data_IF_262938819409
#
_entry.id   IF_262938819409
#
_cell.length_a   1.000
_cell.length_b   1.000
_cell.length_c   1.000
_cell.angle_alpha   90.00
_cell.angle_beta   90.00
_cell.angle_gamma   90.00
#
_symmetry.space_group_name_H-M   'P 1'
#
loop_
_entity.id
_entity.type
_entity.pdbx_description
1 polymer ?
#
# COMPACT_ATOMS: atom_id res chain seq x y z
N UNK A 1 41.10 -6.53 31.45
CA UNK A 1 41.14 -5.29 31.72
C UNK A 1 41.53 -4.78 31.14
N UNK A 2 41.67 -3.75 30.18
CA UNK A 2 42.10 -2.50 29.48
C UNK A 2 42.85 -1.63 30.09
N UNK A 3 43.25 -1.78 31.06
CA UNK A 3 44.45 -1.05 32.00
C UNK A 3 44.93 0.51 31.34
N UNK A 4 44.48 1.28 31.20
CA UNK A 4 45.11 2.79 31.31
C UNK A 4 45.13 3.28 29.66
N UNK A 5 44.36 2.52 28.49
CA UNK A 5 44.37 3.08 27.46
C UNK A 5 43.10 3.51 27.21
N UNK A 6 43.02 4.84 26.72
CA UNK A 6 41.99 6.10 26.43
C UNK A 6 41.33 5.00 25.34
N UNK A 7 41.08 4.14 24.59
CA UNK A 7 41.03 4.48 22.97
C UNK A 7 39.72 3.14 23.30
N UNK A 8 39.09 3.27 22.16
CA UNK A 8 37.91 2.31 21.79
C UNK A 8 38.43 1.72 20.90
N UNK A 9 39.37 0.59 21.14
CA UNK A 9 40.26 -0.47 20.35
C UNK A 9 41.15 -0.05 19.84
N UNK A 10 41.81 -0.80 18.61
CA UNK A 10 43.05 -0.16 17.84
C UNK A 10 42.97 0.20 16.15
N UNK A 11 43.51 1.23 16.38
CA UNK A 11 43.42 2.54 15.18
C UNK A 11 44.51 1.40 13.92
N UNK A 12 44.05 1.38 12.89
CA UNK A 12 44.87 0.74 11.79
C UNK A 12 46.35 1.47 11.26
N UNK A 13 46.07 2.92 12.01
CA UNK A 13 47.02 3.33 11.43
C UNK A 13 48.50 3.49 12.62
N UNK A 14 48.30 2.70 13.65
CA UNK A 14 48.84 2.39 14.99
C UNK A 14 49.62 1.20 14.81
N UNK A 15 49.14 0.26 13.92
CA UNK A 15 50.31 -1.05 13.85
C UNK A 15 50.75 -0.86 12.38
N UNK A 16 52.08 -1.40 12.52
CA UNK A 16 53.04 -1.62 10.98
C UNK A 16 53.91 -2.89 11.06
N UNK A 17 53.65 -3.46 9.83
CA UNK A 17 54.38 -4.54 9.77
C UNK A 17 55.68 -4.45 9.22
N UNK A 18 56.68 -4.76 9.76
CA UNK A 18 58.42 -4.69 9.89
C UNK A 18 58.66 -6.18 8.96
N UNK A 19 59.67 -5.48 8.44
CA UNK A 19 60.30 -6.67 7.21
C UNK A 19 60.66 -7.88 7.72
N UNK A 20 60.75 -8.21 8.81
CA UNK A 20 61.15 -9.18 9.26
C UNK A 20 59.97 -9.85 9.97
N UNK A 21 58.71 -9.85 9.17
CA UNK A 21 57.37 -10.01 10.01
C UNK A 21 56.90 -9.31 11.69
N UNK A 22 57.68 -9.15 12.12
CA UNK A 22 57.17 -7.74 13.59
C UNK A 22 56.36 -6.97 13.20
N UNK A 23 55.69 -6.83 14.44
CA UNK A 23 54.82 -6.05 14.50
C UNK A 23 54.92 -4.14 15.78
N UNK A 24 54.58 -3.27 14.82
CA UNK A 24 55.15 -2.04 15.77
C UNK A 24 54.05 -1.68 15.92
N UNK A 25 53.30 -1.72 17.18
CA UNK A 25 52.55 -0.93 17.95
C UNK A 25 52.49 0.64 18.34
N UNK A 26 52.00 1.61 17.56
CA UNK A 26 52.53 3.02 18.49
C UNK A 26 51.64 3.15 19.48
N UNK A 27 52.87 3.83 20.72
CA UNK A 27 51.92 4.96 21.87
C UNK A 27 50.51 5.14 21.86
N UNK A 28 50.27 5.06 22.81
CA UNK A 28 48.69 5.72 22.59
C UNK A 28 48.46 7.06 22.42
N UNK A 29 49.03 7.76 22.86
CA UNK A 29 49.08 9.42 22.88
C UNK A 29 49.74 9.50 21.31
N UNK A 30 50.50 8.73 20.30
CA UNK A 30 51.19 9.25 19.52
C UNK A 30 49.52 8.86 18.51
N UNK A 31 48.87 7.70 18.72
CA UNK A 31 48.03 7.61 17.58
C UNK A 31 46.90 8.48 17.99
N UNK A 32 46.59 9.04 19.34
CA UNK A 32 45.39 10.22 19.64
C UNK A 32 45.78 11.14 18.51
N UNK A 33 47.23 11.64 18.64
CA UNK A 33 47.58 12.92 17.40
C UNK A 33 47.33 12.51 16.66
N UNK A 34 47.61 11.40 15.98
CA UNK A 34 47.38 11.07 14.58
C UNK A 34 46.54 10.87 14.01
N UNK A 35 45.59 10.55 14.84
CA UNK A 35 43.63 10.58 14.56
C UNK A 35 43.05 11.95 14.74
N UNK A 36 44.02 13.14 15.34
CA UNK A 36 43.60 14.27 15.59
C UNK A 36 43.70 14.96 13.84
N UNK A 37 44.85 14.36 13.78
CA UNK A 37 45.23 15.18 12.52
C UNK A 37 44.84 14.62 11.03
N UNK A 38 44.47 13.59 11.62
CA UNK A 38 43.50 12.69 10.03
C UNK A 38 42.60 11.65 10.56
N UNK A 39 40.93 12.29 9.68
CA UNK A 39 39.70 12.06 10.30
C UNK A 39 39.53 10.72 9.80
N UNK A 40 40.52 10.14 8.61
CA UNK A 40 39.91 8.68 8.10
C UNK A 40 40.66 7.56 8.74
N UNK A 41 40.49 7.07 10.14
CA UNK A 41 41.28 6.35 11.08
C UNK A 41 40.63 5.00 11.68
N UNK A 42 39.68 4.85 11.41
CA UNK A 42 38.62 4.41 12.23
C UNK A 42 38.22 3.00 11.40
N UNK A 43 39.37 2.26 10.50
CA UNK A 43 38.43 1.31 9.72
C UNK A 43 39.02 -0.52 10.86
N UNK A 44 39.23 0.05 11.90
CA UNK A 44 39.40 -1.17 12.65
C UNK A 44 38.23 -1.39 14.07
N UNK A 45 37.64 -0.15 14.23
CA UNK A 45 36.95 -0.11 15.15
C UNK A 45 35.48 -0.35 15.04
N UNK A 46 34.40 -1.27 15.20
CA UNK A 46 33.14 -1.55 15.28
C UNK A 46 32.24 -0.17 15.83
N UNK A 47 31.43 0.61 15.11
CA UNK A 47 30.64 1.82 15.30
C UNK A 47 30.32 2.15 16.47
N UNK A 48 29.89 0.55 17.01
CA UNK A 48 28.94 1.14 18.20
C UNK A 48 29.25 0.14 19.44
N UNK A 49 30.23 -0.10 19.58
CA UNK A 49 30.98 -1.07 20.51
C UNK A 49 31.95 0.04 21.39
N UNK A 50 31.78 -0.34 23.01
CA UNK A 50 33.10 0.30 23.84
C UNK A 50 33.71 -0.83 24.59
N UNK A 51 34.81 -0.18 25.11
CA UNK A 51 35.77 -0.84 26.19
C UNK A 51 36.37 -2.08 25.33
N UNK A 52 36.77 -3.75 26.60
CA UNK A 52 36.89 -4.69 25.97
C UNK A 52 36.43 -5.44 24.90
N UNK A 53 35.42 -5.28 24.34
CA UNK A 53 34.44 -5.88 23.29
C UNK A 53 34.58 -5.00 21.80
N UNK A 54 35.22 -3.41 21.77
CA UNK A 54 35.67 -3.24 20.85
C UNK A 54 37.49 -3.16 20.75
N UNK A 55 37.62 -3.55 21.60
CA UNK A 55 39.54 -4.08 21.38
C UNK A 55 39.39 -5.34 20.97
N UNK A 56 38.44 -6.57 21.34
CA UNK A 56 38.23 -7.66 20.97
C UNK A 56 37.67 -7.51 19.32
N UNK A 57 36.80 -6.90 18.58
CA UNK A 57 36.71 -6.87 17.36
C UNK A 57 37.85 -6.25 16.68
N UNK A 58 38.65 -5.10 17.47
CA UNK A 58 40.16 -4.61 16.54
C UNK A 58 41.12 -6.15 16.02
N UNK A 59 41.25 -6.77 17.51
CA UNK A 59 42.19 -8.17 17.55
C UNK A 59 41.45 -9.16 16.28
N UNK A 60 40.13 -9.26 16.23
CA UNK A 60 39.29 -9.90 15.53
C UNK A 60 40.09 -9.52 13.73
N UNK A 61 40.04 -7.88 13.61
CA UNK A 61 40.23 -7.66 12.00
C UNK A 61 41.53 -7.53 12.00
N UNK A 62 42.76 -7.55 12.93
CA UNK A 62 43.95 -7.77 12.83
C UNK A 62 44.40 -9.36 12.51
N UNK A 63 43.53 -10.19 13.58
CA UNK A 63 43.92 -11.92 13.48
C UNK A 63 43.71 -12.34 11.47
N UNK A 64 42.62 -11.41 11.45
CA UNK A 64 42.01 -11.96 10.09
C UNK A 64 42.80 -11.36 8.76
N UNK A 65 43.70 -10.25 8.71
CA UNK A 65 44.71 -9.38 7.87
C UNK A 65 45.50 -10.43 7.99
N UNK A 66 45.99 -10.73 9.03
CA UNK A 66 47.36 -11.55 9.69
C UNK A 66 47.27 -13.09 8.78
N UNK A 67 45.80 -13.47 8.19
CA UNK A 67 45.66 -14.77 7.81
C UNK A 67 45.42 -14.66 6.53
N UNK A 68 44.98 -13.79 6.19
CA UNK A 68 44.65 -13.62 4.53
C UNK A 68 44.92 -12.39 3.89
N UNK A 69 45.73 -11.40 4.48
CA UNK A 69 46.44 -10.47 3.85
C UNK A 69 45.49 -9.12 3.26
N UNK A 70 44.28 -9.16 3.85
CA UNK A 70 42.71 -8.37 3.32
C UNK A 70 42.20 -7.95 4.53
N UNK A 71 41.64 -6.60 4.10
CA UNK A 71 40.76 -6.07 5.06
C UNK A 71 39.30 -6.78 5.31
N UNK A 72 39.02 -7.50 6.43
CA UNK A 72 37.54 -8.18 5.97
C UNK A 72 36.67 -7.53 6.04
N UNK A 73 36.69 -6.16 5.55
CA UNK A 73 35.69 -5.18 5.49
C UNK A 73 36.08 -4.45 3.93
N UNK A 74 36.89 -4.95 2.84
CA UNK A 74 37.14 -4.07 1.97
C UNK A 74 35.91 -3.34 1.06
N UNK A 75 36.25 -2.26 0.47
CA UNK A 75 35.57 -2.19 -0.97
C UNK A 75 34.47 -1.44 -0.64
N UNK A 76 34.21 -0.72 0.46
CA UNK A 76 32.93 -0.20 0.81
C UNK A 76 32.89 1.21 1.23
N UNK A 77 32.45 2.12 0.85
CA UNK A 77 32.33 3.45 1.68
C UNK A 77 31.71 3.55 2.81
N UNK A 78 32.71 4.48 3.86
CA UNK A 78 32.72 4.56 5.08
C UNK A 78 31.26 3.90 5.80
N UNK A 79 30.12 4.81 5.27
CA UNK A 79 28.54 4.02 5.83
C UNK A 79 28.08 3.01 5.17
N UNK A 80 28.48 2.36 4.08
CA UNK A 80 28.35 0.98 3.71
C UNK A 80 29.32 -0.03 4.37
N UNK A 81 30.44 0.49 4.70
CA UNK A 81 31.32 -0.25 6.11
C UNK A 81 30.85 -0.57 6.89
N UNK A 82 30.41 0.79 7.94
CA UNK A 82 29.55 0.65 9.26
C UNK A 82 28.15 -0.13 9.25
N UNK A 83 27.49 -0.33 8.10
CA UNK A 83 26.45 -0.46 7.88
C UNK A 83 26.43 -2.08 7.75
N UNK A 84 27.38 -2.61 7.03
CA UNK A 84 28.09 -4.25 7.42
C UNK A 84 29.06 -4.63 8.05
N UNK A 85 29.45 -3.67 8.81
CA UNK A 85 29.94 -4.45 10.10
C UNK A 85 28.74 -4.36 11.30
N UNK A 86 28.07 -3.65 11.56
CA UNK A 86 26.84 -4.02 12.31
C UNK A 86 25.65 -4.85 12.31
N UNK A 87 25.68 -5.22 10.62
CA UNK A 87 24.88 -6.49 10.06
C UNK A 87 25.55 -7.77 10.38
N UNK A 88 26.89 -7.59 10.46
CA UNK A 88 27.65 -8.95 10.96
C UNK A 88 28.08 -8.90 9.89
N UNK A 89 28.11 -8.79 8.34
CA UNK A 89 28.25 -9.54 7.10
C UNK A 89 29.54 -10.03 6.68
N UNK A 90 30.23 -10.71 7.22
CA UNK A 90 31.56 -11.57 6.78
C UNK A 90 31.74 -12.75 5.99
N UNK A 91 32.41 -12.75 4.69
CA UNK A 91 32.68 -14.01 4.42
C UNK A 91 32.95 -15.25 5.44
N UNK A 92 32.97 -16.72 5.03
CA UNK A 92 33.68 -17.07 6.09
C UNK A 92 35.45 -17.06 5.86
N UNK A 93 36.19 -17.40 6.88
CA UNK A 93 37.57 -16.93 6.64
C UNK A 93 38.00 -18.21 5.99
N UNK A 94 37.58 -19.50 6.47
CA UNK A 94 37.68 -20.49 5.09
C UNK A 94 37.72 -20.28 3.59
N UNK A 95 36.79 -19.56 3.01
CA UNK A 95 36.73 -19.02 2.02
C UNK A 95 38.05 -18.23 1.14
N UNK A 96 39.08 -17.42 2.48
CA UNK A 96 40.22 -16.97 1.92
C UNK A 96 41.49 -17.34 2.40
N UNK A 97 41.11 -18.61 3.52
CA UNK A 97 42.36 -19.22 4.52
C UNK A 97 41.92 -20.45 4.91
N UNK A 98 41.79 -21.39 3.62
CA UNK A 98 40.78 -22.85 4.26
C UNK A 98 41.58 -23.71 4.47
N UNK A 99 42.91 -23.51 5.18
CA UNK A 99 43.82 -23.89 6.41
C UNK A 99 43.38 -23.95 7.51
N UNK A 100 42.78 -22.70 7.67
CA UNK A 100 42.21 -22.03 9.04
C UNK A 100 42.18 -23.30 10.11
N UNK A 101 42.36 -23.09 11.37
CA UNK A 101 42.02 -23.86 12.13
C UNK A 101 40.62 -23.77 12.20
N UNK A 102 39.46 -24.35 13.10
CA UNK A 102 37.96 -24.39 13.40
C UNK A 102 37.91 -23.33 14.31
N UNK A 103 38.85 -23.57 16.08
CA UNK A 103 39.28 -22.59 16.72
C UNK A 103 39.40 -21.44 16.34
N UNK A 104 40.12 -20.74 15.37
CA UNK A 104 40.62 -19.70 14.97
C UNK A 104 39.56 -19.03 14.24
N UNK A 105 38.72 -19.88 13.07
CA UNK A 105 37.35 -19.13 12.29
C UNK A 105 36.17 -18.81 13.47
N UNK A 106 35.95 -19.90 14.50
CA UNK A 106 35.10 -19.42 15.63
C UNK A 106 35.20 -18.40 16.10
N UNK A 107 36.37 -18.12 16.87
CA UNK A 107 36.72 -17.18 17.91
C UNK A 107 36.89 -15.79 17.03
N UNK A 108 37.44 -15.48 15.70
CA UNK A 108 37.27 -14.56 14.81
C UNK A 108 36.28 -13.72 14.39
N UNK A 109 35.53 -14.68 13.85
CA UNK A 109 33.77 -14.47 13.30
C UNK A 109 33.08 -14.24 14.51
N UNK A 110 33.41 -14.67 15.76
CA UNK A 110 32.85 -13.89 17.71
C UNK A 110 33.16 -12.76 17.24
N UNK A 111 34.38 -12.17 17.35
CA UNK A 111 34.55 -11.05 17.56
C UNK A 111 34.31 -10.40 16.87
N UNK A 112 34.20 -10.65 15.20
CA UNK A 112 34.01 -9.63 14.41
C UNK A 112 32.64 -9.74 13.66
N UNK A 113 31.58 -10.74 14.13
CA UNK A 113 30.16 -10.52 14.14
C UNK A 113 28.87 -10.28 14.95
N UNK A 114 29.81 -11.57 15.80
CA UNK A 114 28.91 -11.82 17.15
C UNK A 114 28.29 -10.83 17.83
N UNK A 115 27.12 -10.88 18.48
CA UNK A 115 27.12 -9.80 19.57
C UNK A 115 27.73 -9.36 20.85
N UNK A 116 27.82 -8.27 21.15
CA UNK A 116 28.70 -7.37 22.25
C UNK A 116 28.90 -8.09 23.54
N UNK A 117 27.81 -9.06 24.01
CA UNK A 117 27.81 -9.28 25.06
C UNK A 117 28.33 -10.91 25.30
N UNK A 118 28.14 -11.59 23.75
CA UNK A 118 29.50 -12.68 24.11
C UNK A 118 30.54 -12.51 22.75
N UNK A 119 31.05 -11.06 22.58
CA UNK A 119 32.07 -11.02 21.99
C UNK A 119 33.33 -11.70 22.90
N UNK A 120 34.25 -12.45 22.52
CA UNK A 120 35.48 -12.58 22.89
C UNK A 120 36.08 -12.01 23.88
N UNK A 121 36.50 -12.42 25.51
CA UNK A 121 37.26 -11.49 26.31
C UNK A 121 38.61 -11.10 25.82
N UNK A 122 39.17 -10.59 26.37
CA UNK A 122 40.66 -10.45 25.93
C UNK A 122 41.63 -10.86 26.64
N UNK A 123 41.30 -11.58 27.83
CA UNK A 123 41.57 -12.88 28.74
C UNK A 123 41.61 -14.36 27.87
N UNK A 124 40.39 -14.67 27.16
CA UNK A 124 40.02 -15.43 25.97
C UNK A 124 41.16 -15.04 24.65
N UNK A 125 41.21 -14.19 24.16
CA UNK A 125 42.20 -13.86 22.86
C UNK A 125 43.85 -13.73 23.68
N UNK A 126 44.01 -13.68 24.82
CA UNK A 126 45.39 -14.28 25.39
C UNK A 126 45.59 -15.76 25.67
N UNK A 127 45.01 -16.59 25.74
CA UNK A 127 44.27 -18.05 25.80
C UNK A 127 44.72 -18.81 24.43
N UNK A 128 43.91 -18.10 23.57
CA UNK A 128 43.97 -18.36 22.23
C UNK A 128 45.53 -18.27 21.43
N UNK A 129 45.83 -17.24 21.65
CA UNK A 129 47.15 -16.62 20.88
C UNK A 129 48.33 -17.99 21.18
N UNK A 130 48.21 -18.00 23.11
CA UNK A 130 49.30 -19.22 23.40
C UNK A 130 48.53 -20.03 22.97
N UNK A 131 47.56 -20.60 22.60
CA UNK A 131 47.54 -21.92 21.88
C UNK A 131 47.85 -22.15 20.46
N UNK A 132 47.70 -20.49 19.61
CA UNK A 132 48.11 -20.74 18.07
C UNK A 132 49.90 -20.46 17.96
N UNK A 133 50.18 -19.88 18.87
CA UNK A 133 51.94 -20.35 19.53
C UNK A 133 52.24 -21.46 19.40
N UNK A 134 51.88 -22.35 20.55
CA UNK A 134 51.88 -23.95 20.32
C UNK A 134 51.64 -24.67 18.84
N UNK A 135 50.16 -24.91 19.15
CA UNK A 135 49.80 -25.59 18.22
C UNK A 135 49.59 -25.42 16.55
N UNK A 136 49.96 -23.92 16.19
CA UNK A 136 49.83 -23.25 14.84
C UNK A 136 48.36 -22.70 14.80
N UNK A 137 47.95 -21.87 13.82
CA UNK A 137 46.88 -21.47 13.59
C UNK A 137 46.20 -21.76 12.46
N UNK A 138 46.99 -22.55 11.39
CA UNK A 138 46.98 -23.04 9.90
C UNK A 138 46.98 -24.55 9.83
N UNK A 139 46.51 -25.72 10.01
CA UNK A 139 46.76 -26.55 9.71
C UNK A 139 47.19 -27.59 8.48
N UNK A 140 47.91 -28.35 8.47
CA UNK A 140 48.35 -28.50 7.10
C UNK A 140 47.29 -29.85 6.17
N UNK A 141 46.90 -29.52 5.35
CA UNK A 141 45.69 -30.16 4.87
C UNK A 141 46.02 -30.68 3.26
N UNK A 142 45.90 -31.49 2.64
CA UNK A 142 45.74 -31.91 1.28
C UNK A 142 45.36 -31.33 0.28
N UNK A 143 45.58 -30.63 -0.80
CA UNK A 143 45.46 -29.51 -1.15
C UNK A 143 43.95 -29.79 -1.90
N UNK A 144 43.47 -30.92 -1.99
CA UNK A 144 41.80 -31.48 -2.44
C UNK A 144 41.24 -31.17 -1.54
N UNK A 145 41.47 -31.45 0.05
CA UNK A 145 40.55 -30.90 0.69
C UNK A 145 40.54 -29.26 1.27
N UNK A 146 41.53 -28.18 0.31
CA UNK A 146 41.54 -26.90 0.73
C UNK A 146 40.79 -26.30 -0.22
N UNK A 147 40.88 -27.20 -1.46
CA UNK A 147 39.71 -27.24 -2.38
C UNK A 147 38.56 -26.65 -2.22
N UNK A 148 38.20 -28.16 -1.36
CA UNK A 148 36.46 -28.43 -1.65
C UNK A 148 36.11 -27.66 -0.25
N UNK A 149 37.15 -27.04 0.73
CA UNK A 149 36.78 -26.34 1.70
C UNK A 149 36.35 -25.09 1.34
N UNK A 150 37.82 -24.53 0.41
CA UNK A 150 37.47 -23.38 -0.41
C UNK A 150 36.12 -22.63 -1.08
N UNK A 151 35.82 -23.88 -2.02
CA UNK A 151 34.59 -24.07 -2.92
C UNK A 151 32.85 -24.08 -2.08
N UNK A 152 33.02 -24.89 -1.10
CA UNK A 152 31.67 -24.44 -0.12
C UNK A 152 31.70 -23.21 1.03
N UNK A 153 33.06 -22.72 1.17
CA UNK A 153 33.15 -21.54 1.35
C UNK A 153 32.77 -20.20 1.09
N UNK A 154 33.14 -20.40 -0.54
CA UNK A 154 32.67 -19.35 -1.51
C UNK A 154 31.19 -19.20 -2.06
N UNK A 155 30.47 -20.55 -1.70
CA UNK A 155 28.91 -20.47 -2.21
C UNK A 155 28.12 -19.95 -1.05
N UNK A 156 28.56 -20.09 0.42
CA UNK A 156 28.25 -19.41 1.27
C UNK A 156 28.26 -17.91 1.37
N UNK A 157 29.80 -17.27 0.96
CA UNK A 157 29.99 -16.13 0.49
C UNK A 157 28.97 -15.55 -0.24
N UNK A 158 29.15 -16.09 -1.59
CA UNK A 158 28.03 -15.55 -2.75
C UNK A 158 26.38 -15.04 -1.67
N UNK A 159 26.06 -16.52 -1.29
CA UNK A 159 24.59 -16.40 -0.83
C UNK A 159 24.52 -14.77 0.52
N UNK A 160 25.60 -15.53 0.96
CA UNK A 160 25.49 -13.47 1.78
C UNK A 160 25.64 -12.56 0.89
N UNK A 161 26.26 -12.21 -0.09
CA UNK A 161 26.19 -11.17 -0.71
C UNK A 161 25.39 -10.83 -1.66
N UNK A 162 24.28 -11.96 -2.31
CA UNK A 162 22.69 -12.00 -2.96
C UNK A 162 22.17 -11.24 -2.04
N UNK A 163 21.88 -11.70 -0.89
CA UNK A 163 20.90 -11.20 0.48
C UNK A 163 20.86 -10.05 0.62
N UNK A 164 22.04 -9.16 0.54
CA UNK A 164 22.86 -8.02 0.75
C UNK A 164 21.95 -7.18 -0.05
N UNK A 165 22.42 -7.21 -1.45
CA UNK A 165 22.31 -6.58 -2.72
C UNK A 165 20.81 -6.70 -2.52
N UNK A 166 19.76 -8.00 -2.39
CA UNK A 166 18.54 -8.07 -2.40
C UNK A 166 18.16 -6.96 -1.30
N UNK A 167 18.63 -6.71 -0.21
CA UNK A 167 17.56 -6.16 1.08
C UNK A 167 18.45 -4.22 0.70
N UNK A 168 19.22 -4.04 0.30
CA UNK A 168 19.64 -3.10 -0.84
C UNK A 168 18.65 -2.04 -1.61
N UNK A 169 18.41 -3.12 -2.48
CA UNK A 169 17.25 -2.93 -3.50
C UNK A 169 16.26 -2.57 -3.07
N UNK A 170 15.67 -3.59 -1.77
CA UNK A 170 14.13 -3.72 -1.40
C UNK A 170 14.04 -2.03 -0.71
N UNK A 171 15.56 -1.39 0.19
CA UNK A 171 15.15 -0.50 1.23
C UNK A 171 15.26 0.82 0.11
N UNK A 172 16.08 1.00 -1.33
CA UNK A 172 15.79 1.31 -2.47
C UNK A 172 14.29 2.08 -2.99
N UNK A 173 14.13 0.71 -3.52
CA UNK A 173 12.91 0.36 -4.91
C UNK A 173 11.61 0.02 -4.45
N UNK A 174 11.67 -0.83 -2.92
CA UNK A 174 10.76 -1.55 -2.52
C UNK A 174 9.59 -0.28 -2.26
N UNK A 175 9.76 1.15 -1.81
CA UNK A 175 8.45 2.18 -2.48
C UNK A 175 7.56 2.16 -3.19
N UNK A 176 8.96 2.42 -4.60
CA UNK A 176 8.34 2.25 -5.62
C UNK A 176 7.89 1.06 -6.55
N UNK A 177 7.80 0.04 -5.78
CA UNK A 177 6.64 -1.57 -6.06
C UNK A 177 5.85 -1.59 -5.40
N UNK A 178 5.93 -0.60 -4.08
CA UNK A 178 4.39 -1.14 -3.48
C UNK A 178 3.50 0.15 -4.32
N UNK A 179 3.82 1.22 -4.63
CA UNK A 179 3.36 2.30 -5.27
C UNK A 179 2.65 1.95 -6.48
N UNK A 180 3.81 1.15 -7.36
CA UNK A 180 2.67 0.53 -8.54
C UNK A 180 1.90 -0.66 -8.66
N UNK A 181 2.21 -1.22 -7.35
CA UNK A 181 1.16 -2.15 -7.07
C UNK A 181 -0.26 -1.37 -6.62
N UNK A 182 -0.16 -0.41 -6.16
CA UNK A 182 -1.45 0.19 -5.81
C UNK A 182 -2.26 0.65 -6.22
N UNK A 183 -1.61 1.51 -7.38
CA UNK A 183 -2.40 1.85 -8.84
C UNK A 183 -2.75 0.87 -9.56
N UNK A 184 -2.02 -0.04 -9.80
CA UNK A 184 -2.69 -1.34 -10.64
C UNK A 184 -3.81 -1.61 -9.67
N UNK A 185 -4.20 -1.83 -8.49
CA UNK A 185 -5.27 -2.31 -7.74
C UNK A 185 -5.95 -1.02 -7.66
N UNK A 186 -5.96 0.38 -7.34
CA UNK A 186 -6.81 1.29 -7.91
C UNK A 186 -7.76 0.79 -9.34
N UNK A 187 -6.64 0.77 -9.88
CA UNK A 187 -7.46 0.59 -11.87
C UNK A 187 -8.71 -0.12 -11.79
N UNK A 188 -7.98 -1.30 -11.12
CA UNK A 188 -8.82 -2.32 -10.95
C UNK A 188 -10.02 -2.71 -10.28
N UNK A 189 -9.83 -1.36 -8.84
CA UNK A 189 -11.42 -1.39 -8.27
C UNK A 189 -12.34 -0.57 -9.41
N UNK A 190 -11.72 0.36 -9.48
CA UNK A 190 -12.15 1.26 -11.06
C UNK A 190 -13.66 0.90 -11.81
N UNK A 191 -12.50 -0.18 -12.63
CA UNK A 191 -13.11 -0.77 -13.53
C UNK A 191 -14.26 -1.49 -13.17
N UNK A 192 -14.14 -2.41 -12.16
CA UNK A 192 -14.99 -3.08 -11.14
C UNK A 192 -16.48 -2.80 -11.02
N UNK A 193 -16.41 -1.50 -10.44
CA UNK A 193 -17.79 -0.68 -9.78
C UNK A 193 -19.32 -0.81 -11.24
N UNK A 194 -18.35 -0.19 -12.21
CA UNK A 194 -19.94 0.06 -13.34
C UNK A 194 -19.95 -1.74 -13.70
N UNK A 195 -18.84 -2.78 -14.02
CA UNK A 195 -19.05 -4.21 -14.45
C UNK A 195 -20.09 -4.40 -13.36
N UNK A 196 -19.62 -4.44 -12.16
CA UNK A 196 -21.06 -5.08 -11.10
C UNK A 196 -21.95 -4.59 -10.88
N UNK A 197 -22.60 -3.10 -11.55
CA UNK A 197 -23.73 -2.84 -11.31
C UNK A 197 -24.47 -3.04 -13.50
N UNK A 198 -23.84 -3.50 -14.09
CA UNK A 198 -24.51 -3.80 -15.31
C UNK A 198 -24.43 -5.22 -15.40
N UNK A 199 -23.95 -6.29 -14.06
CA UNK A 199 -24.35 -7.57 -14.03
C UNK A 199 -25.20 -7.96 -12.96
N UNK A 200 -25.88 -6.81 -12.41
CA UNK A 200 -26.96 -6.78 -11.05
C UNK A 200 -28.36 -7.13 -12.61
N UNK A 201 -29.20 -7.57 -12.14
CA UNK A 201 -30.46 -8.10 -12.30
C UNK A 201 -31.16 -6.58 -11.82
N UNK A 202 -31.94 -5.87 -13.16
CA UNK A 202 -32.98 -5.12 -12.60
C UNK A 202 -33.88 -5.01 -11.76
N UNK A 203 -34.53 -4.36 -11.13
CA UNK A 203 -35.54 -4.36 -10.46
C UNK A 203 -36.91 -5.22 -11.01
N UNK A 204 -36.72 -4.88 -12.30
CA UNK A 204 -37.89 -5.46 -13.06
C UNK A 204 -37.94 -6.06 -13.47
N UNK A 205 -36.97 -7.20 -13.34
CA UNK A 205 -36.68 -8.64 -13.64
C UNK A 205 -37.61 -9.47 -13.25
N UNK A 206 -38.09 -10.55 -13.99
CA UNK A 206 -39.14 -11.23 -13.65
C UNK A 206 -40.83 -10.34 -13.76
N UNK A 207 -40.76 -8.76 -13.42
CA UNK A 207 -42.47 -8.51 -14.31
C UNK A 207 -42.81 -8.54 -15.26
N UNK A 208 -44.02 -8.31 -15.09
CA UNK A 208 -44.99 -8.46 -16.34
C UNK A 208 -45.42 -7.27 -16.93
N UNK A 209 -45.26 -6.68 -17.98
CA UNK A 209 -45.53 -5.14 -18.58
C UNK A 209 -46.39 -4.34 -17.78
N UNK A 210 -47.63 -4.85 -16.87
CA UNK A 210 -48.33 -4.01 -16.17
C UNK A 210 -47.32 -3.92 -14.74
N UNK A 211 -46.83 -4.27 -14.28
CA UNK A 211 -45.91 -4.20 -12.89
C UNK A 211 -45.02 -3.52 -13.29
N UNK A 212 -44.34 -3.20 -14.42
CA UNK A 212 -43.42 -2.28 -14.94
C UNK A 212 -43.66 -1.32 -14.91
N UNK A 213 -45.11 -0.92 -15.56
CA UNK A 213 -45.37 0.16 -15.52
C UNK A 213 -46.00 1.28 -14.43
N UNK A 214 -46.36 0.32 -13.28
CA UNK A 214 -46.53 1.10 -11.99
C UNK A 214 -45.28 0.70 -11.63
N UNK A 215 -44.37 0.54 -11.40
CA UNK A 215 -43.28 0.66 -11.07
C UNK A 215 -42.36 2.08 -11.68
N UNK A 216 -42.71 1.83 -12.59
CA UNK A 216 -42.61 3.51 -13.67
C UNK A 216 -42.90 4.67 -13.19
N UNK A 217 -44.52 4.43 -12.54
CA UNK A 217 -44.91 5.55 -12.19
C UNK A 217 -44.92 5.76 -10.44
N UNK A 218 -44.55 4.31 -9.61
CA UNK A 218 -44.20 4.88 -8.26
C UNK A 218 -42.58 5.43 -8.25
N UNK A 219 -42.06 5.11 -9.16
CA UNK A 219 -40.83 5.65 -9.20
C UNK A 219 -40.81 7.13 -9.17
N UNK A 220 -41.85 7.77 -10.19
CA UNK A 220 -42.23 9.59 -10.17
C UNK A 220 -42.12 9.79 -8.61
N UNK A 221 -43.39 9.03 -7.77
CA UNK A 221 -43.21 9.70 -6.66
C UNK A 221 -42.10 9.69 -5.48
N UNK A 222 -41.58 8.63 -5.30
CA UNK A 222 -40.00 8.30 -4.57
C UNK A 222 -38.81 8.90 -5.15
N UNK A 223 -39.12 9.95 -6.26
CA UNK A 223 -37.90 10.22 -7.16
C UNK A 223 -37.02 9.52 -7.34
N UNK A 224 -37.04 8.24 -7.42
CA UNK A 224 -35.97 7.15 -7.53
C UNK A 224 -35.54 7.19 -8.99
N UNK A 225 -34.47 7.92 -9.70
CA UNK A 225 -34.27 8.07 -11.04
C UNK A 225 -33.44 6.87 -11.53
N UNK A 226 -32.90 5.65 -10.04
CA UNK A 226 -32.38 4.30 -10.54
C UNK A 226 -33.53 2.80 -10.82
N UNK A 227 -34.68 3.06 -10.33
CA UNK A 227 -35.98 2.26 -10.32
C UNK A 227 -36.14 3.02 -11.57
N UNK A 228 -36.78 4.11 -11.67
CA UNK A 228 -36.95 4.03 -13.30
C UNK A 228 -36.54 4.34 -14.25
N UNK A 229 -34.87 4.23 -14.08
CA UNK A 229 -33.91 3.83 -15.66
C UNK A 229 -34.30 2.57 -15.34
N UNK A 230 -34.18 1.62 -14.28
CA UNK A 230 -34.63 0.30 -14.49
C UNK A 230 -35.58 -0.88 -15.25
N UNK A 231 -36.50 0.47 -15.64
CA UNK A 231 -38.00 -0.05 -16.38
C UNK A 231 -38.08 0.52 -17.86
N UNK A 232 -37.06 1.51 -17.99
CA UNK A 232 -36.94 1.95 -19.33
C UNK A 232 -35.88 1.33 -20.34
N UNK A 233 -36.28 0.76 -21.59
CA UNK A 233 -34.93 0.82 -22.46
C UNK A 233 -34.35 1.87 -22.70
N UNK A 234 -33.00 1.18 -22.91
CA UNK A 234 -31.68 2.06 -23.55
C UNK A 234 -32.29 3.67 -24.12
N UNK A 235 -32.02 4.53 -23.54
CA UNK A 235 -32.09 6.12 -24.39
C UNK A 235 -33.75 6.50 -24.34
N UNK A 236 -34.69 5.74 -23.65
CA UNK A 236 -35.70 6.27 -23.70
C UNK A 236 -35.94 7.11 -22.31
N UNK A 237 -37.09 7.96 -22.39
CA UNK A 237 -37.46 8.57 -20.66
C UNK A 237 -36.49 9.17 -19.95
N UNK A 238 -35.45 9.85 -20.56
CA UNK A 238 -34.40 10.62 -20.21
C UNK A 238 -34.99 12.03 -19.90
N UNK A 239 -36.02 12.63 -19.87
CA UNK A 239 -36.55 13.74 -19.50
C UNK A 239 -37.17 13.49 -18.41
N UNK A 240 -37.79 12.56 -18.22
CA UNK A 240 -38.67 11.87 -16.86
C UNK A 240 -37.40 11.92 -15.87
N UNK A 241 -36.31 11.24 -15.79
CA UNK A 241 -34.99 10.97 -15.17
C UNK A 241 -34.41 12.03 -14.68
N UNK A 242 -34.06 13.45 -15.96
CA UNK A 242 -33.25 14.23 -15.30
C UNK A 242 -34.70 14.82 -14.34
N UNK A 243 -36.07 15.01 -14.90
CA UNK A 243 -36.98 15.42 -13.83
C UNK A 243 -37.11 15.38 -12.66
N UNK A 244 -36.82 14.24 -12.66
CA UNK A 244 -36.55 13.48 -11.08
C UNK A 244 -35.45 13.74 -10.04
N UNK A 245 -34.39 13.50 -10.94
CA UNK A 245 -32.66 13.38 -10.25
C UNK A 245 -32.72 14.99 -10.05
N UNK A 246 -33.47 16.21 -10.64
CA UNK A 246 -33.30 17.27 -10.50
C UNK A 246 -34.16 17.71 -9.58
N UNK A 247 -35.06 17.49 -9.35
CA UNK A 247 -36.46 17.51 -7.91
C UNK A 247 -35.68 16.86 -6.72
N UNK A 248 -35.08 16.08 -6.90
CA UNK A 248 -34.80 15.03 -5.77
C UNK A 248 -33.44 15.95 -4.89
N UNK A 249 -32.65 16.03 -6.06
CA UNK A 249 -31.21 16.87 -5.57
C UNK A 249 -31.45 18.38 -5.20
N UNK A 250 -32.62 19.03 -5.77
CA UNK A 250 -33.28 20.64 -5.00
C UNK A 250 -34.01 20.09 -3.87
N UNK A 251 -34.22 18.92 -3.92
CA UNK A 251 -35.10 18.80 -2.17
C UNK A 251 -34.33 19.09 -1.09
N UNK A 252 -33.08 17.64 -1.48
CA UNK A 252 -31.83 17.80 -0.34
C UNK A 252 -30.87 19.18 -0.30
N UNK A 253 -30.71 19.84 -1.14
CA UNK A 253 -30.71 20.89 -1.21
C UNK A 253 -31.47 21.42 0.18
N UNK A 254 -32.54 21.91 -0.49
CA UNK A 254 -33.60 22.96 0.06
C UNK A 254 -33.33 22.41 2.13
N UNK A 255 -33.29 21.05 2.16
CA UNK A 255 -33.62 20.38 3.03
C UNK A 255 -31.88 20.86 3.90
N UNK A 256 -31.38 20.95 3.51
CA UNK A 256 -29.46 21.00 4.07
C UNK A 256 -29.32 22.79 4.66
N UNK A 257 -30.14 23.62 3.15
CA UNK A 257 -29.99 24.85 3.81
C UNK A 257 -31.20 25.50 4.63
N UNK A 258 -32.16 25.39 3.88
CA UNK A 258 -33.06 26.05 4.40
C UNK A 258 -34.22 25.49 5.23
N UNK A 259 -33.74 24.17 5.43
CA UNK A 259 -34.64 23.54 7.06
C UNK A 259 -35.69 22.92 6.06
N UNK A 260 -36.37 22.66 4.73
CA UNK A 260 -37.64 22.04 4.76
C UNK A 260 -37.27 21.04 3.95
N UNK A 261 -38.02 20.48 4.09
CA UNK A 261 -38.14 18.94 4.07
C UNK A 261 -38.42 18.53 2.66
N UNK A 262 -38.96 17.12 2.34
CA UNK A 262 -39.15 16.80 0.87
C UNK A 262 -40.53 17.27 0.25
N UNK A 263 -40.81 17.69 -0.69
CA UNK A 263 -42.28 17.63 -0.98
C UNK A 263 -43.00 16.87 -0.41
N UNK A 264 -44.62 16.80 -0.02
CA UNK A 264 -45.67 15.66 -0.10
C UNK A 264 -45.75 15.47 -1.02
N UNK A 265 -46.43 14.38 -1.28
CA UNK A 265 -46.72 13.61 -2.20
C UNK A 265 -47.91 13.98 -2.29
N UNK A 266 -48.53 14.54 -3.49
CA UNK A 266 -49.44 14.55 -3.98
C UNK A 266 -51.07 14.01 -3.95
N UNK A 267 -50.62 12.72 -4.45
CA UNK A 267 -51.88 11.45 -3.53
C UNK A 267 -52.61 11.78 -2.25
N UNK A 268 -51.00 12.10 -1.05
CA UNK A 268 -51.42 12.11 -0.29
C UNK A 268 -52.15 13.44 0.38
N UNK A 269 -51.36 14.40 -0.32
CA UNK A 269 -51.89 15.71 -0.04
C UNK A 269 -53.42 16.01 -0.45
N UNK A 270 -53.70 15.58 -1.73
CA UNK A 270 -55.00 15.79 -1.90
C UNK A 270 -56.20 14.64 -1.04
N UNK A 271 -55.59 13.52 -0.46
CA UNK A 271 -56.60 12.43 0.31
C UNK A 271 -56.61 12.79 1.76
N UNK A 272 -55.82 14.16 2.02
CA UNK A 272 -56.05 14.60 3.06
C UNK A 272 -56.39 16.09 3.55
N UNK A 273 -57.04 16.41 1.72
CA UNK A 273 -58.30 17.12 1.49
C UNK A 273 -57.21 18.74 1.24
N UNK A 274 -56.03 18.73 0.82
CA UNK A 274 -55.48 19.81 0.43
C UNK A 274 -55.30 20.29 1.64
N UNK A 275 -54.33 20.82 2.88
CA UNK A 275 -54.05 21.76 3.82
C UNK A 275 -53.32 22.60 3.17
N UNK A 276 -53.46 23.90 3.69
CA UNK A 276 -52.46 24.99 3.25
C UNK A 276 -51.08 24.14 3.26
N UNK A 277 -50.41 24.60 2.65
CA UNK A 277 -48.97 24.59 2.02
C UNK A 277 -48.13 25.91 2.74
N UNK A 278 -47.08 25.52 3.47
CA UNK A 278 -46.17 26.55 3.81
C UNK A 278 -45.29 27.39 2.06
N UNK A 279 -45.21 29.01 2.39
CA UNK A 279 -44.28 29.43 1.94
C UNK A 279 -42.90 28.19 1.17
N UNK A 280 -43.30 28.53 -0.17
CA UNK A 280 -42.36 27.70 -1.07
C UNK A 280 -42.31 26.25 -1.20
N UNK A 281 -43.36 25.63 -0.51
CA UNK A 281 -43.14 23.89 -0.55
C UNK A 281 -45.09 23.60 -1.57
N UNK A 282 -44.95 23.02 -2.44
CA UNK A 282 -45.86 22.43 -3.43
C UNK A 282 -45.60 21.05 -3.49
N UNK A 283 -46.89 20.35 -4.12
CA UNK A 283 -46.81 18.96 -3.84
C UNK A 283 -46.44 18.59 -4.97
N UNK A 284 -45.79 17.24 -4.93
CA UNK A 284 -44.66 16.30 -6.24
C UNK A 284 -45.31 14.97 -6.59
N UNK A 285 -45.23 14.84 -7.65
CA UNK A 285 -45.56 13.29 -8.11
C UNK A 285 -47.03 13.40 -8.99
N UNK A 286 -47.92 12.36 -8.46
CA UNK A 286 -48.66 12.34 -9.25
C UNK A 286 -49.89 11.58 -8.34
N UNK A 287 -51.04 12.23 -9.22
CA UNK A 287 -52.43 11.78 -8.46
C UNK A 287 -53.47 10.79 -9.74
N UNK A 288 -54.63 10.51 -9.13
CA UNK A 288 -55.37 9.68 -10.48
C UNK A 288 -55.04 8.82 -10.91
N UNK A 289 -53.83 8.06 -10.61
CA UNK A 289 -53.51 7.33 -11.67
C UNK A 289 -53.82 5.86 -11.60
N UNK A 290 -54.03 6.24 -13.29
CA UNK A 290 -55.28 4.65 -13.81
C UNK A 290 -54.69 4.39 -15.00
N UNK A 291 -54.12 3.20 -14.78
CA UNK A 291 -53.54 1.77 -16.01
C UNK A 291 -54.90 1.20 -16.25
N UNK A 292 -54.62 0.78 -17.61
CA UNK A 292 -55.60 -0.13 -18.83
C UNK A 292 -54.63 -0.49 -20.17
N UNK A 293 -54.95 -1.77 -19.56
CA UNK A 293 -54.70 -2.72 -20.71
C UNK A 293 -55.12 -2.36 -22.00
N UNK A 294 -54.62 -2.30 -23.24
CA UNK A 294 -55.18 -2.04 -24.47
C UNK A 294 -55.14 -3.53 -25.28
N UNK A 295 -55.96 -3.59 -26.00
CA UNK A 295 -56.24 -4.69 -26.96
C UNK A 295 -54.78 -5.52 -27.42
N UNK A 296 -53.79 -4.65 -28.10
CA UNK A 296 -52.54 -4.83 -28.64
C UNK A 296 -51.85 -4.81 -27.63
N UNK A 297 -51.50 -4.85 -26.36
CA UNK A 297 -50.56 -5.25 -25.50
C UNK A 297 -49.97 -3.66 -24.86
N UNK A 298 -50.38 -2.40 -25.57
CA UNK A 298 -50.09 -1.49 -25.18
C UNK A 298 -50.47 -1.19 -23.47
N UNK A 299 -50.22 -0.27 -22.88
CA UNK A 299 -50.58 0.20 -21.75
C UNK A 299 -50.91 1.68 -22.03
N UNK A 300 -52.63 2.10 -21.71
CA UNK A 300 -52.59 3.43 -21.51
C UNK A 300 -52.77 4.05 -19.98
N UNK A 301 -51.74 4.74 -19.29
CA UNK A 301 -51.67 5.63 -18.30
C UNK A 301 -52.27 6.68 -18.21
N UNK A 302 -53.47 6.93 -17.03
CA UNK A 302 -54.16 8.40 -16.96
C UNK A 302 -54.07 9.07 -15.75
N UNK A 303 -53.33 10.32 -15.44
CA UNK A 303 -52.87 10.58 -14.71
C UNK A 303 -52.93 12.49 -14.03
N UNK A 304 -52.77 12.78 -13.30
CA UNK A 304 -52.40 14.01 -12.78
C UNK A 304 -51.33 14.13 -12.47
N UNK A 305 -50.25 14.99 -13.43
CA UNK A 305 -48.38 15.29 -12.91
C UNK A 305 -48.12 16.17 -11.95
N UNK A 306 -47.81 16.55 -10.84
CA UNK A 306 -47.63 17.52 -9.97
C UNK A 306 -46.45 17.86 -9.93
N UNK A 307 -45.77 19.31 -10.32
CA UNK A 307 -44.60 19.90 -10.41
C UNK A 307 -44.72 21.21 -10.11
N UNK A 308 -43.59 21.51 -9.46
CA UNK A 308 -42.85 23.13 -9.29
C UNK A 308 -43.02 23.81 -10.88
N UNK A 309 -43.93 25.36 -10.60
CA UNK A 309 -44.17 26.21 -11.94
C UNK A 309 -42.96 26.35 -12.44
N UNK A 310 -43.03 26.43 -13.61
CA UNK A 310 -41.49 27.00 -14.19
C UNK A 310 -41.47 28.11 -14.13
N UNK A 311 -40.60 29.21 -13.70
CA UNK A 311 -40.42 30.22 -13.44
C UNK A 311 -40.23 30.96 -11.94
N UNK A 312 -39.97 30.23 -11.10
CA UNK A 312 -40.18 30.66 -9.79
C UNK A 312 -41.59 30.85 -9.23
N UNK A 313 -41.76 31.71 -8.18
CA UNK A 313 -43.13 32.31 -7.46
C UNK A 313 -42.94 34.10 -8.02
N UNK A 314 -42.58 34.27 -9.13
CA UNK A 314 -43.22 35.07 -9.77
C UNK A 314 -44.02 35.57 -10.90
N UNK A 315 -45.83 35.32 -10.11
CA UNK A 315 -46.69 36.41 -10.99
C UNK A 315 -47.78 35.61 -12.27
N UNK A 316 -48.41 34.90 -11.77
CA UNK A 316 -49.46 34.02 -12.45
C UNK A 316 -50.17 32.69 -11.75
N UNK A 317 -51.55 32.37 -12.03
CA UNK A 317 -51.72 31.71 -11.47
C UNK A 317 -51.12 30.40 -12.25
N UNK A 318 -50.53 29.92 -12.22
CA UNK A 318 -49.91 28.50 -12.88
C UNK A 318 -50.47 27.40 -12.56
N UNK A 319 -51.28 26.26 -12.78
CA UNK A 319 -51.65 25.73 -11.95
C UNK A 319 -50.48 24.29 -12.10
N UNK A 320 -49.90 23.83 -10.63
CA UNK A 320 -49.38 23.01 -10.15
C UNK A 320 -49.43 21.84 -10.80
N UNK A 321 -50.66 21.79 -11.58
CA UNK A 321 -50.30 20.23 -12.17
C UNK A 321 -50.93 20.07 -13.78
N UNK A 322 -50.70 19.17 -13.88
CA UNK A 322 -51.08 18.76 -15.97
C UNK A 322 -51.67 17.46 -16.04
N UNK A 323 -52.72 17.27 -16.55
CA UNK A 323 -53.36 16.09 -16.63
C UNK A 323 -52.86 15.44 -18.11
N UNK A 324 -52.15 14.12 -17.93
CA UNK A 324 -51.42 13.44 -18.57
C UNK A 324 -52.35 12.05 -19.11
N UNK A 325 -52.23 11.50 -20.48
CA UNK A 325 -52.30 10.34 -20.84
C UNK A 325 -51.30 9.82 -21.30
N UNK A 326 -50.50 8.59 -20.85
CA UNK A 326 -49.29 8.07 -21.62
C UNK A 326 -50.01 6.45 -22.14
N UNK A 327 -49.28 6.40 -23.50
CA UNK A 327 -49.33 5.21 -24.44
C UNK A 327 -47.45 4.80 -24.20
N UNK A 328 -47.99 3.57 -23.25
CA UNK A 328 -46.74 2.98 -23.09
C UNK A 328 -46.88 1.56 -24.01
N UNK A 329 -45.57 1.93 -24.77
CA UNK A 329 -45.48 0.49 -25.53
C UNK A 329 -44.25 -0.31 -24.66
N UNK A 330 -43.95 -1.94 -25.07
CA UNK A 330 -43.04 -2.39 -24.01
C UNK A 330 -42.22 -3.43 -25.47
N UNK A 331 -40.89 -3.71 -24.73
CA UNK A 331 -40.03 -4.82 -25.58
C UNK A 331 -39.58 -5.92 -24.48
N UNK A 332 -39.46 -6.93 -24.83
CA UNK A 332 -38.86 -7.81 -23.96
C UNK A 332 -37.11 -7.49 -23.96
N UNK A 333 -36.35 -7.19 -23.02
CA UNK A 333 -35.06 -7.09 -22.86
C UNK A 333 -34.39 -8.18 -22.60
N UNK A 334 -33.13 -8.52 -21.72
CA UNK A 334 -32.51 -9.69 -21.96
C UNK A 334 -32.99 -10.48 -20.94
N UNK A 335 -32.91 -9.48 -19.61
CA UNK A 335 -33.48 -9.79 -18.15
C UNK A 335 -34.84 -9.39 -17.47
N UNK A 336 -35.78 -8.52 -18.32
CA UNK A 336 -36.99 -7.93 -17.54
C UNK A 336 -37.71 -7.48 -19.38
N UNK A 337 -38.98 -7.07 -18.66
CA UNK A 337 -39.78 -6.29 -19.66
C UNK A 337 -39.38 -4.85 -19.48
N UNK A 338 -39.31 -4.01 -20.90
CA UNK A 338 -38.90 -2.74 -20.79
C UNK A 338 -40.00 -1.41 -21.63
N UNK A 339 -40.41 -0.58 -21.18
CA UNK A 339 -40.77 0.58 -21.30
C UNK A 339 -39.97 1.05 -23.03
N UNK A 340 -40.15 0.69 -24.07
CA UNK A 340 -39.66 0.96 -25.01
C UNK A 340 -39.92 2.38 -26.18
N UNK A 341 -41.07 3.00 -25.51
CA UNK A 341 -41.75 4.20 -26.35
C UNK A 341 -42.93 4.72 -24.97
N UNK A 342 -42.67 6.06 -24.71
CA UNK A 342 -43.87 6.72 -24.08
C UNK A 342 -44.44 7.74 -25.15
N UNK A 343 -45.99 7.80 -25.16
CA UNK A 343 -46.00 8.85 -25.60
C UNK A 343 -47.32 9.41 -24.75
N UNK A 344 -46.95 10.56 -24.77
CA UNK A 344 -47.55 11.50 -23.96
C UNK A 344 -48.46 12.71 -24.43
N UNK A 345 -49.70 12.54 -24.16
CA UNK A 345 -50.43 13.80 -24.33
C UNK A 345 -50.62 14.24 -23.34
N UNK A 346 -51.01 16.18 -23.08
CA UNK A 346 -51.04 16.50 -22.11
C UNK A 346 -52.84 16.77 -22.46
N UNK A 347 -53.67 17.10 -21.59
CA UNK A 347 -54.73 17.95 -21.52
C UNK A 347 -55.07 19.25 -21.04
N UNK A 348 -55.03 20.32 -21.49
CA UNK A 348 -55.49 21.58 -20.81
C UNK A 348 -56.55 21.63 -20.16
#
# INVERSE_FOLDING_TARGET
KSAGFPMNGLYSKAVRWLSDGGILIYPPKLVAWMVELNQDSRMWIHPDRKGDSAWSFSLGVLAWQVLTGSDPFAGEADEARRERIRLGILPPLESLAPGVTQNAEILIRKALTGPEETAPTLEDWGSFIKLWLHEGIVSALPETELQERKARARDKADGIEKKLRNRRWFRKSGWKLLVSVAVIAGVLAFISAPIRKALEAPVTAGMPPMEVAETYYRAIDDMDSEIMDDCLAKKIGKDDVRLITTVYVTSKMRQGYEGIGDPPLASDWIKDGKPELSEGIWPWGISDLTLKQLNDGRIEARYRFWTPPEGGTEGGAASWSVSRIDILHFTQGRKSWEISSIQRTTEE
#
